data_IF_376944159219
#
_entry.id   IF_376944159219
#
_cell.length_a   1.000
_cell.length_b   1.000
_cell.length_c   1.000
_cell.angle_alpha   90.00
_cell.angle_beta   90.00
_cell.angle_gamma   90.00
#
_symmetry.space_group_name_H-M   'P 1'
#
loop_
_entity.id
_entity.type
_entity.pdbx_description
1 polymer ?
#
# COMPACT_ATOMS: atom_id res chain seq x y z
N UNK A 1 -8.70 14.99 4.74
CA UNK A 1 -8.37 14.21 5.61
C UNK A 1 -7.10 14.68 5.61
N UNK A 2 -6.62 15.26 7.26
CA UNK A 2 -4.94 15.31 7.46
C UNK A 2 -4.04 13.89 7.86
N UNK A 3 -3.08 13.74 6.97
CA UNK A 3 -2.00 12.41 7.64
C UNK A 3 -2.24 12.48 9.15
N UNK A 4 -2.15 13.36 9.84
CA UNK A 4 -2.54 13.31 11.46
C UNK A 4 -3.77 12.54 11.91
N UNK A 5 -4.89 13.22 11.43
CA UNK A 5 -6.01 12.06 11.46
C UNK A 5 -6.46 10.67 10.84
N UNK A 6 -6.05 10.66 9.83
CA UNK A 6 -5.99 9.77 9.23
C UNK A 6 -4.60 8.37 9.95
N UNK A 7 -4.12 8.30 10.29
CA UNK A 7 -2.83 7.72 11.27
C UNK A 7 -3.25 7.97 12.73
N UNK A 8 -4.12 8.50 13.07
CA UNK A 8 -5.12 8.15 13.97
C UNK A 8 -6.31 7.32 14.12
N UNK A 9 -6.67 7.18 13.09
CA UNK A 9 -7.70 6.31 12.38
C UNK A 9 -6.73 4.58 12.46
N UNK A 10 -6.15 4.73 11.92
CA UNK A 10 -4.77 3.24 12.14
C UNK A 10 -4.33 2.78 13.18
N UNK A 11 -4.30 3.51 14.03
CA UNK A 11 -3.63 3.34 15.34
C UNK A 11 -3.98 4.07 16.65
N UNK A 12 -3.63 3.79 18.21
CA UNK A 12 -3.50 4.24 18.72
C UNK A 12 -1.95 4.60 19.01
N UNK A 13 -0.83 4.09 18.69
CA UNK A 13 0.10 3.51 19.38
C UNK A 13 1.19 4.80 18.83
N UNK A 14 1.67 5.75 19.63
CA UNK A 14 1.98 6.75 18.97
C UNK A 14 3.31 6.97 18.40
N UNK A 15 4.10 5.78 18.88
CA UNK A 15 5.13 5.21 18.40
C UNK A 15 5.40 4.82 16.92
N UNK A 16 4.25 4.20 16.51
CA UNK A 16 3.57 3.82 15.40
C UNK A 16 2.98 5.31 14.52
N UNK A 17 2.33 5.72 15.59
CA UNK A 17 1.91 7.09 14.59
C UNK A 17 3.26 8.16 13.96
N UNK A 18 4.14 8.40 14.76
CA UNK A 18 5.08 8.98 14.27
C UNK A 18 6.30 8.37 13.08
N UNK A 19 6.13 7.18 12.83
CA UNK A 19 6.79 6.28 12.15
C UNK A 19 6.08 6.79 10.86
N UNK A 20 4.32 6.48 10.71
CA UNK A 20 3.83 6.64 9.89
C UNK A 20 3.15 7.96 8.90
N UNK A 21 3.96 9.21 10.04
CA UNK A 21 3.78 10.16 9.78
C UNK A 21 5.29 10.86 8.66
N UNK A 22 5.96 10.13 9.22
CA UNK A 22 7.33 10.54 8.86
C UNK A 22 7.26 10.22 7.07
N UNK A 23 7.10 9.15 6.79
CA UNK A 23 6.94 8.07 6.01
C UNK A 23 5.78 8.63 4.61
N UNK A 24 4.91 9.29 5.57
CA UNK A 24 3.78 10.48 4.52
C UNK A 24 4.26 11.97 3.89
N UNK A 25 5.43 12.10 5.41
CA UNK A 25 5.86 13.22 4.79
C UNK A 25 7.04 14.03 3.68
N UNK A 26 7.38 12.30 3.55
CA UNK A 26 8.52 12.18 2.36
C UNK A 26 7.50 12.11 0.98
N UNK A 27 6.64 11.80 0.89
CA UNK A 27 5.63 12.07 -0.13
C UNK A 27 5.13 13.17 -0.76
N UNK A 28 5.17 13.78 0.14
CA UNK A 28 4.57 15.56 0.29
C UNK A 28 3.08 15.74 -0.37
N UNK A 29 2.87 16.08 -1.71
CA UNK A 29 1.68 16.32 -1.72
C UNK A 29 1.02 15.51 -2.33
N UNK A 30 1.55 14.08 -2.71
CA UNK A 30 1.19 12.51 -3.01
C UNK A 30 0.60 11.66 -2.04
N UNK A 31 -0.75 11.88 -1.76
CA UNK A 31 -1.30 11.22 -0.64
C UNK A 31 -1.72 9.73 -0.93
N UNK A 32 -1.02 9.21 -1.91
CA UNK A 32 -1.72 7.75 -2.34
C UNK A 32 -2.51 6.61 -1.48
N UNK A 33 -1.73 6.89 0.44
CA UNK A 33 -2.56 5.96 0.82
C UNK A 33 -4.10 6.14 1.12
N UNK A 34 -4.47 7.39 0.86
CA UNK A 34 -5.98 7.23 0.49
C UNK A 34 -6.93 7.92 -0.90
N UNK A 35 -6.10 7.13 -1.73
CA UNK A 35 -6.13 7.01 -3.67
C UNK A 35 -7.33 6.20 -3.68
N UNK A 36 -8.38 6.54 -4.48
CA UNK A 36 -9.82 5.36 -5.02
C UNK A 36 -8.68 4.58 -6.15
N UNK A 37 -7.56 4.95 -6.78
CA UNK A 37 -6.64 3.96 -7.88
C UNK A 37 -6.09 3.26 -7.01
N UNK A 38 -7.02 1.76 -6.92
CA UNK A 38 -6.26 0.95 -6.13
C UNK A 38 -4.92 -0.16 -6.70
N UNK A 39 -4.51 0.01 -8.04
CA UNK A 39 -3.68 -0.11 -8.83
C UNK A 39 -2.91 0.49 -8.62
N UNK A 40 -3.08 1.58 -8.28
CA UNK A 40 -1.61 2.57 -7.74
C UNK A 40 -1.00 2.22 -6.37
N UNK A 41 -2.55 1.96 -5.55
CA UNK A 41 -2.06 2.13 -3.97
C UNK A 41 -1.40 0.54 -3.82
N UNK A 42 -1.71 -0.75 -4.48
CA UNK A 42 -1.16 -1.78 -4.55
C UNK A 42 0.74 -1.73 -4.78
N UNK A 43 0.62 -0.84 -5.92
CA UNK A 43 1.84 -0.80 -6.34
C UNK A 43 2.62 0.15 -5.28
N UNK A 44 2.63 0.84 -4.95
CA UNK A 44 2.90 2.31 -3.95
C UNK A 44 3.25 1.69 -2.24
N UNK A 45 2.33 1.01 -1.86
CA UNK A 45 2.48 0.02 -0.66
C UNK A 45 3.33 -1.39 -0.61
N UNK A 46 3.72 -1.63 -1.93
CA UNK A 46 4.67 -2.87 -1.95
C UNK A 46 6.51 -2.39 -2.02
N UNK A 47 6.31 -1.04 -2.63
CA UNK A 47 7.27 -0.07 -2.30
C UNK A 47 8.06 0.19 -0.99
N UNK A 48 7.05 0.19 -0.15
CA UNK A 48 6.98 0.66 1.12
C UNK A 48 7.02 -0.36 1.91
N UNK A 49 8.24 -0.39 3.22
CA UNK A 49 8.62 -0.93 4.79
C UNK A 49 7.29 -0.60 5.61
N UNK A 50 6.77 0.56 5.63
CA UNK A 50 5.96 0.50 6.25
C UNK A 50 4.32 0.04 5.80
N UNK A 51 3.27 -0.51 6.42
CA UNK A 51 2.18 -0.26 6.09
C UNK A 51 1.34 0.91 6.32
N UNK A 52 1.46 2.13 5.23
CA UNK A 52 0.18 3.13 5.17
C UNK A 52 -1.38 2.75 5.10
N UNK A 53 -1.55 1.58 4.56
CA UNK A 53 -3.19 1.27 4.15
C UNK A 53 -3.77 0.15 5.03
N UNK A 54 -4.78 0.03 5.33
CA UNK A 54 -5.17 -1.14 5.54
C UNK A 54 -4.66 -2.55 5.18
N UNK A 55 -4.17 -3.86 6.05
CA UNK A 55 -4.35 -4.74 5.24
C UNK A 55 -5.18 -5.76 4.23
N UNK A 56 -6.28 -5.63 4.32
CA UNK A 56 -7.45 -5.88 3.68
C UNK A 56 -7.27 -5.20 2.67
N UNK A 57 -7.88 -3.78 2.56
CA UNK A 57 -7.36 -3.17 1.46
C UNK A 57 -6.55 -3.15 0.41
N UNK A 58 -5.26 -3.32 1.16
CA UNK A 58 -3.74 -3.73 0.68
C UNK A 58 -4.02 -5.25 -0.84
N UNK A 59 -4.65 -5.96 0.30
CA UNK A 59 -4.50 -7.62 0.02
C UNK A 59 -5.87 -7.01 -1.49
N UNK A 60 -6.96 -6.92 -1.27
CA UNK A 60 -8.21 -6.50 -2.68
C UNK A 60 -7.23 -5.48 -3.44
N UNK A 61 -6.79 -4.61 -3.33
CA UNK A 61 -6.27 -3.84 -4.20
C UNK A 61 -5.20 -4.96 -5.39
N UNK A 62 -4.27 -5.65 -4.47
CA UNK A 62 -3.46 -6.86 -5.19
C UNK A 62 -4.07 -7.70 -5.76
N UNK A 63 -5.29 -8.07 -5.61
CA UNK A 63 -5.99 -8.91 -6.13
C UNK A 63 -6.51 -8.65 -7.29
N UNK A 64 -6.95 -7.52 -7.66
CA UNK A 64 -7.68 -6.13 -8.25
C UNK A 64 -6.62 -6.60 -9.54
N UNK A 65 -5.48 -5.79 -8.96
CA UNK A 65 -3.84 -5.39 -9.90
C UNK A 65 -4.02 -7.16 -10.79
N UNK A 66 -3.46 -7.94 -10.03
CA UNK A 66 -3.00 -9.42 -10.88
C UNK A 66 -4.38 -9.97 -11.72
N UNK A 67 -5.26 -9.82 -11.12
CA UNK A 67 -6.56 -10.39 -11.95
C UNK A 67 -7.08 -12.16 -11.40
N UNK A 68 -6.23 -12.19 -9.82
CA UNK A 68 -6.73 -13.42 -9.32
C UNK A 68 -6.50 -13.15 -7.79
N UNK A 69 -7.66 -13.90 -7.08
CA UNK A 69 -7.24 -13.74 -5.46
C UNK A 69 -5.54 -14.26 -4.68
N UNK A 70 -5.72 -14.17 -3.68
CA UNK A 70 -4.34 -14.17 -2.92
C UNK A 70 -4.54 -14.20 -1.21
N UNK A 71 -4.21 -15.00 -0.92
CA UNK A 71 -4.42 -15.25 0.34
C UNK A 71 -3.30 -14.11 1.46
N UNK A 72 -4.00 -13.70 2.52
CA UNK A 72 -2.56 -13.06 3.28
C UNK A 72 -1.36 -14.17 3.61
N UNK A 73 -1.73 -15.24 3.75
CA UNK A 73 -0.96 -16.26 4.29
C UNK A 73 0.56 -16.50 2.64
N UNK A 74 -0.13 -16.59 1.39
CA UNK A 74 0.40 -16.26 0.26
C UNK A 74 1.02 -14.92 0.10
N UNK A 75 0.43 -14.18 0.56
CA UNK A 75 0.98 -12.79 0.73
C UNK A 75 2.44 -12.69 1.33
N UNK A 76 2.26 -13.63 2.56
CA UNK A 76 3.55 -13.88 3.75
C UNK A 76 4.71 -14.44 3.57
N UNK A 77 4.44 -15.52 2.60
CA UNK A 77 5.05 -16.68 2.36
C UNK A 77 5.76 -16.36 0.84
N UNK A 78 5.29 -15.89 -0.38
CA UNK A 78 5.62 -15.12 -1.71
C UNK A 78 6.01 -13.82 -1.54
N UNK A 79 6.18 -13.02 -0.64
CA UNK A 79 6.03 -11.66 -0.51
C UNK A 79 6.65 -11.28 -1.98
N UNK A 80 7.98 -11.79 -2.04
CA UNK A 80 9.15 -11.03 -3.07
C UNK A 80 8.61 -11.22 -4.36
N UNK A 81 8.05 -12.77 -4.73
CA UNK A 81 7.28 -13.03 -6.44
C UNK A 81 6.28 -12.05 -6.27
N UNK A 82 5.32 -11.99 -5.48
CA UNK A 82 3.95 -11.01 -5.51
C UNK A 82 4.89 -9.64 -5.95
N UNK A 83 5.21 -9.41 -5.24
CA UNK A 83 5.76 -7.74 -5.33
C UNK A 83 6.32 -7.64 -6.78
N UNK A 84 7.62 -8.82 -7.12
CA UNK A 84 7.68 -8.06 -8.89
C UNK A 84 6.71 -8.40 -9.56
N UNK A 85 5.59 -9.00 -9.39
CA UNK A 85 4.60 -9.79 -10.33
C UNK A 85 3.83 -8.37 -10.28
N UNK A 86 3.46 -7.77 -9.01
CA UNK A 86 2.56 -5.92 -9.28
C UNK A 86 3.29 -5.24 -9.61
N UNK A 87 4.68 -5.15 -9.41
CA UNK A 87 5.12 -3.99 -9.84
C UNK A 87 5.33 -4.02 -11.63
N UNK A 88 5.39 -5.03 -12.32
CA UNK A 88 5.29 -5.63 -13.57
C UNK A 88 3.88 -5.23 -14.52
N UNK A 89 3.23 -5.36 -13.70
CA UNK A 89 1.90 -5.33 -13.97
C UNK A 89 1.36 -3.97 -13.87
N UNK A 90 1.79 -3.45 -13.19
CA UNK A 90 1.31 -1.81 -12.90
C UNK A 90 2.08 -1.05 -14.15
N UNK A 91 2.96 -1.33 -14.22
CA UNK A 91 3.91 -1.17 -15.34
C UNK A 91 3.57 -1.15 -16.99
N UNK A 92 3.60 -2.03 -16.88
CA UNK A 92 2.74 -2.61 -18.21
C UNK A 92 1.51 -2.13 -18.55
N UNK A 93 0.33 -1.71 -17.57
CA UNK A 93 -0.81 -1.26 -17.55
C UNK A 93 -0.74 0.31 -18.06
N UNK A 94 0.41 0.48 -17.46
CA UNK A 94 0.30 2.09 -17.52
C UNK A 94 1.70 2.50 -18.36
N UNK A 95 2.00 1.94 -19.36
CA UNK A 95 3.06 1.90 -19.85
C UNK A 95 4.26 2.80 -19.37
N UNK A 96 4.79 2.78 -17.94
CA UNK A 96 5.72 3.17 -17.31
C UNK A 96 7.62 2.75 -17.67
#
# INVERSE_FOLDING_TARGET
MTNLQYVRIMTDDPAIQVKLLEVMESYGDDQWWITDNTDYLAYRQFQEDVMLVESHAWQKATEKLLGRDITFMELKLDYKNIKSKVISKYEEKYNI
#
